data_IF_372612193020
#
_entry.id   IF_372612193020
#
_cell.length_a   1.000
_cell.length_b   1.000
_cell.length_c   1.000
_cell.angle_alpha   90.00
_cell.angle_beta   90.00
_cell.angle_gamma   90.00
#
_symmetry.space_group_name_H-M   'P 1'
#
loop_
_entity.id
_entity.type
_entity.pdbx_description
1 polymer ?
#
# COMPACT_ATOMS: atom_id res chain seq x y z
N UNK A 1 -10.20 -3.43 11.62
CA UNK A 1 -10.53 -2.38 10.05
C UNK A 1 -10.79 -3.20 8.92
N UNK A 2 -11.71 -2.64 8.06
CA UNK A 2 -11.54 -3.25 7.06
C UNK A 2 -10.44 -2.18 5.75
N UNK A 3 -9.06 -3.52 5.37
CA UNK A 3 -8.49 -2.59 4.59
C UNK A 3 -8.05 -3.67 3.08
N UNK A 4 -7.94 -2.49 2.24
CA UNK A 4 -7.43 -2.76 0.71
C UNK A 4 -6.59 -3.14 0.41
N UNK A 5 -5.92 -3.95 -0.01
CA UNK A 5 -4.35 -4.32 -0.50
C UNK A 5 -3.82 -4.37 -1.38
N UNK A 6 -2.96 -4.19 -2.45
CA UNK A 6 -2.70 -3.87 -3.90
C UNK A 6 -1.02 -3.90 -3.74
N UNK A 7 -0.70 -4.50 -5.05
CA UNK A 7 0.60 -4.33 -5.38
C UNK A 7 1.14 -4.65 -6.33
N UNK A 8 2.66 -4.19 -7.63
CA UNK A 8 2.63 -4.83 -8.15
C UNK A 8 3.59 -6.37 -8.50
N UNK A 9 4.31 -6.04 -9.55
CA UNK A 9 4.66 -8.06 -9.34
C UNK A 9 6.30 -7.88 -8.34
N UNK A 10 6.82 -6.36 -8.12
CA UNK A 10 7.57 -6.24 -7.48
C UNK A 10 7.41 -6.16 -5.96
N UNK A 11 6.18 -6.19 -5.50
CA UNK A 11 5.70 -6.12 -4.15
C UNK A 11 5.35 -7.31 -3.89
N UNK A 12 4.69 -8.29 -4.57
CA UNK A 12 3.93 -9.27 -4.01
C UNK A 12 4.23 -10.13 -3.07
N UNK A 13 5.58 -10.43 -2.93
CA UNK A 13 5.88 -11.05 -1.68
C UNK A 13 5.47 -9.83 -0.57
N UNK A 14 6.02 -8.91 -0.46
CA UNK A 14 6.01 -8.21 0.87
C UNK A 14 4.33 -8.37 1.17
N UNK A 15 3.65 -7.82 -0.06
CA UNK A 15 1.73 -7.91 0.20
C UNK A 15 1.52 -8.89 1.08
N UNK A 16 2.18 -10.33 0.68
CA UNK A 16 1.43 -11.75 1.39
C UNK A 16 2.17 -11.70 2.75
N UNK A 17 3.15 -11.17 2.92
CA UNK A 17 3.74 -10.90 4.44
C UNK A 17 2.41 -9.99 5.07
N UNK A 18 2.62 -8.67 4.46
CA UNK A 18 1.45 -7.56 5.11
C UNK A 18 0.27 -7.94 5.46
N UNK A 19 -0.43 -8.76 4.53
CA UNK A 19 -1.85 -9.53 4.77
C UNK A 19 -2.18 -10.24 5.80
N UNK A 20 -0.90 -10.84 5.74
CA UNK A 20 -0.53 -12.04 6.26
C UNK A 20 -0.78 -11.69 8.37
N UNK A 21 0.21 -10.41 8.15
CA UNK A 21 0.19 -10.04 9.67
C UNK A 21 -1.03 -8.94 10.21
N UNK A 22 -1.89 -8.30 9.06
CA UNK A 22 -2.79 -7.35 9.45
C UNK A 22 -3.55 -8.35 9.53
N UNK A 23 -4.09 -9.55 9.46
CA UNK A 23 -5.12 -10.38 9.20
C UNK A 23 -4.92 -11.21 10.43
N UNK A 24 -3.21 -11.18 10.92
CA UNK A 24 -3.50 -11.86 12.63
C UNK A 24 -3.65 -11.12 13.78
N UNK A 25 -3.94 -9.89 13.36
CA UNK A 25 -4.00 -8.26 14.45
C UNK A 25 -5.63 -8.50 14.58
N UNK A 26 -6.31 -9.27 13.51
CA UNK A 26 -7.46 -8.93 13.94
C UNK A 26 -8.76 -8.19 12.26
N UNK A 27 -7.24 -7.57 11.41
CA UNK A 27 -8.39 -6.50 10.54
C UNK A 27 -8.90 -7.78 8.99
N UNK A 28 -9.97 -7.00 8.89
CA UNK A 28 -10.17 -8.00 7.25
C UNK A 28 -9.20 -7.64 6.07
N UNK A 29 -8.58 -8.04 5.40
CA UNK A 29 -7.88 -7.68 4.83
C UNK A 29 -8.22 -8.07 3.03
N UNK A 30 -8.77 -7.83 1.66
CA UNK A 30 -8.80 -7.57 0.78
C UNK A 30 -7.96 -7.43 -0.24
N UNK A 31 -8.13 -8.44 -0.96
CA UNK A 31 -6.20 -8.42 -1.75
C UNK A 31 -6.86 -8.26 -3.09
N UNK A 32 -6.58 -7.20 -3.85
CA UNK A 32 -7.00 -6.74 -5.02
C UNK A 32 -5.73 -6.91 -6.19
N UNK A 33 -4.77 -7.93 -5.43
CA UNK A 33 -3.67 -8.70 -6.90
C UNK A 33 -2.54 -7.52 -6.41
N UNK A 34 -1.05 -7.49 -7.49
CA UNK A 34 -1.14 -8.74 -8.18
C UNK A 34 -1.54 -10.49 -7.40
N UNK A 35 -1.57 -11.27 -8.37
CA UNK A 35 -1.80 -12.86 -7.83
C UNK A 35 -0.72 -13.45 -8.07
N UNK A 36 0.63 -12.77 -8.45
CA UNK A 36 1.34 -13.52 -8.76
C UNK A 36 3.01 -12.90 -8.81
N UNK A 37 4.05 -12.76 -8.54
CA UNK A 37 5.04 -11.79 -8.97
C UNK A 37 6.05 -12.14 -9.95
N UNK A 38 4.82 -12.54 -11.02
CA UNK A 38 5.41 -12.06 -12.23
C UNK A 38 4.90 -10.62 -12.63
N UNK A 39 5.90 -10.18 -13.60
CA UNK A 39 5.38 -8.47 -14.35
C UNK A 39 3.92 -8.63 -14.61
N UNK A 40 3.33 -7.78 -14.21
CA UNK A 40 2.20 -6.82 -14.45
C UNK A 40 2.22 -5.41 -14.68
N UNK A 41 0.96 -5.00 -14.86
CA UNK A 41 0.72 -3.72 -15.20
C UNK A 41 0.47 -3.13 -14.34
N UNK A 42 0.95 -2.56 -13.09
CA UNK A 42 0.83 -2.36 -11.86
C UNK A 42 -0.35 -1.13 -11.87
N UNK A 43 -1.06 -0.02 -12.51
CA UNK A 43 -2.12 0.62 -12.23
C UNK A 43 -3.52 -0.26 -12.18
N UNK A 44 -3.34 -2.09 -12.55
CA UNK A 44 -4.59 -2.68 -13.04
C UNK A 44 -4.46 -3.00 -11.67
N UNK A 45 -3.67 -3.06 -10.66
CA UNK A 45 -3.92 -3.31 -9.11
C UNK A 45 -3.95 -2.14 -8.29
N UNK A 46 -3.43 -1.53 -8.08
CA UNK A 46 -3.17 -0.05 -7.71
C UNK A 46 -4.19 0.86 -7.62
N UNK A 47 -5.21 1.23 -8.86
CA UNK A 47 -6.16 1.92 -9.33
C UNK A 47 -7.46 1.31 -8.21
N UNK A 48 -7.75 0.50 -8.24
CA UNK A 48 -8.42 -0.48 -7.46
C UNK A 48 -9.11 -0.49 -6.15
N UNK A 49 -7.65 0.08 -5.33
CA UNK A 49 -7.28 -0.14 -4.09
C UNK A 49 -7.77 1.39 -3.74
N UNK A 50 -7.51 2.61 -4.49
CA UNK A 50 -7.16 3.59 -4.08
C UNK A 50 -9.10 3.70 -4.36
N UNK A 51 -9.80 3.32 -5.65
CA UNK A 51 -11.27 3.71 -6.11
C UNK A 51 -11.72 2.93 -4.68
N UNK A 52 -11.41 2.28 -4.13
CA UNK A 52 -12.28 1.09 -2.88
C UNK A 52 -12.81 2.04 -1.99
N UNK A 53 -11.34 2.71 -1.36
CA UNK A 53 -11.15 3.24 -0.33
C UNK A 53 -11.89 4.47 -0.66
N UNK A 54 -11.56 5.53 -2.00
CA UNK A 54 -12.08 6.64 -1.95
C UNK A 54 -14.12 6.52 -1.83
N UNK A 55 -14.33 5.21 -2.56
CA UNK A 55 -15.44 4.70 -2.41
C UNK A 55 -16.70 4.75 -0.91
N UNK A 56 -15.57 4.68 -0.27
CA UNK A 56 -16.17 3.84 1.85
C UNK A 56 -16.08 2.78 1.68
N UNK A 57 -15.21 2.02 0.33
CA UNK A 57 -16.26 0.34 0.73
C UNK A 57 -15.20 -0.06 2.15
N UNK A 58 -13.99 0.75 2.29
CA UNK A 58 -12.53 0.23 3.12
C UNK A 58 -12.13 1.57 3.69
N UNK A 59 -11.90 1.26 5.32
CA UNK A 59 -11.43 1.94 5.81
C UNK A 59 -10.24 2.88 5.34
N UNK A 60 -9.15 1.90 5.03
CA UNK A 60 -7.36 2.41 4.61
C UNK A 60 -7.24 1.28 3.57
N UNK A 61 -6.09 1.94 2.57
CA UNK A 61 -5.55 1.06 1.55
C UNK A 61 -4.15 1.03 1.80
N UNK A 62 -3.52 -0.12 1.12
CA UNK A 62 -2.15 -0.23 1.53
C UNK A 62 -1.77 -0.43 -0.12
N UNK A 63 -0.89 -0.02 -0.45
CA UNK A 63 -0.74 -0.22 -1.95
C UNK A 63 1.40 -0.58 -2.38
N UNK A 64 1.85 -1.54 -2.68
CA UNK A 64 3.31 -1.84 -2.42
C UNK A 64 3.77 -1.97 -3.83
N UNK A 65 5.44 -1.48 -4.48
CA UNK A 65 5.85 -1.30 -5.24
C UNK A 65 7.50 -1.02 -4.86
N UNK A 66 7.96 -0.81 -5.95
CA UNK A 66 9.65 -0.45 -5.63
C UNK A 66 9.91 0.22 -5.11
N UNK A 67 9.38 1.84 -5.93
CA UNK A 67 9.94 2.88 -5.47
C UNK A 67 8.44 3.47 -3.97
N UNK A 68 7.99 3.06 -4.33
CA UNK A 68 6.26 3.53 -4.17
C UNK A 68 6.48 4.71 -4.52
N UNK A 69 6.72 5.54 -5.52
CA UNK A 69 6.08 6.63 -6.08
C UNK A 69 4.81 6.76 -7.37
N UNK A 70 5.29 5.53 -7.88
CA UNK A 70 4.40 5.20 -8.91
C UNK A 70 3.30 4.97 -8.27
N UNK A 71 2.86 4.10 -7.73
CA UNK A 71 2.03 3.39 -7.04
C UNK A 71 1.06 4.95 -6.28
N UNK A 72 1.68 5.79 -5.90
CA UNK A 72 1.24 6.90 -4.97
C UNK A 72 0.31 7.48 -5.96
N UNK A 73 1.43 8.03 -6.85
CA UNK A 73 0.69 9.09 -8.21
C UNK A 73 -0.82 8.15 -8.63
N UNK A 74 -0.41 7.12 -8.89
CA UNK A 74 -2.11 6.36 -9.26
C UNK A 74 -3.04 6.45 -8.41
N UNK A 75 -2.27 6.36 -7.15
CA UNK A 75 -3.77 6.57 -6.29
C UNK A 75 -4.21 7.82 -5.68
N UNK A 76 -3.11 8.80 -6.10
CA UNK A 76 -3.36 10.02 -5.42
C UNK A 76 -4.40 10.74 -6.95
N UNK A 77 -4.47 10.24 -7.69
CA UNK A 77 -5.06 10.38 -8.90
C UNK A 77 -6.62 10.22 -8.72
N UNK A 78 -7.04 9.70 -7.73
CA UNK A 78 -8.37 8.92 -7.59
C UNK A 78 -8.68 10.01 -6.29
N UNK A 79 -9.83 11.20 -6.97
CA UNK A 79 -10.63 11.87 -6.02
C UNK A 79 -11.08 11.41 -4.55
N UNK A 80 -10.66 12.09 -3.46
CA UNK A 80 -10.97 11.86 -1.86
C UNK A 80 -9.60 10.61 -1.21
N UNK A 81 -8.46 10.27 -2.41
CA UNK A 81 -7.19 9.18 -1.96
C UNK A 81 -6.74 10.17 -1.60
N UNK A 82 -6.06 10.54 -0.60
CA UNK A 82 -4.96 11.17 0.10
C UNK A 82 -3.30 10.05 0.59
N UNK A 83 -2.92 9.70 -0.84
CA UNK A 83 -1.54 8.19 -0.85
C UNK A 83 -0.45 8.95 -0.31
N UNK A 84 -0.06 8.63 0.81
CA UNK A 84 1.23 8.86 0.88
C UNK A 84 2.61 7.50 1.13
N UNK A 85 3.66 8.34 0.56
CA UNK A 85 4.92 6.88 0.27
C UNK A 85 5.50 7.08 1.90
N UNK A 86 5.70 5.69 2.10
CA UNK A 86 6.41 5.37 3.37
C UNK A 86 7.14 4.00 3.12
N UNK A 87 8.26 4.60 4.20
CA UNK A 87 9.22 3.29 3.68
C UNK A 87 9.26 3.01 5.53
N UNK A 88 8.98 2.96 6.45
CA UNK A 88 9.09 3.08 7.97
C UNK A 88 7.89 2.95 8.85
N UNK A 89 7.94 2.69 9.98
CA UNK A 89 6.55 2.99 10.61
C UNK A 89 6.83 4.39 11.09
N UNK A 90 7.79 4.67 11.26
CA UNK A 90 7.41 6.25 11.48
C UNK A 90 6.76 7.25 10.57
N UNK A 91 7.33 7.05 9.06
CA UNK A 91 6.76 7.91 8.38
C UNK A 91 5.50 7.62 7.99
N UNK A 92 5.26 6.51 8.35
CA UNK A 92 3.33 5.74 8.25
C UNK A 92 2.53 6.86 9.29
N UNK A 93 3.44 6.40 10.35
CA UNK A 93 2.65 7.27 11.27
C UNK A 93 2.23 8.71 11.25
N UNK A 94 3.25 9.13 10.47
CA UNK A 94 3.66 10.59 10.14
C UNK A 94 2.68 10.85 9.16
N UNK A 95 2.32 10.02 8.34
CA UNK A 95 1.42 10.39 7.02
C UNK A 95 0.32 10.65 7.75
N UNK A 96 -0.33 9.61 8.30
CA UNK A 96 -1.61 9.73 9.13
C UNK A 96 -2.07 10.68 9.62
N UNK A 97 -1.10 11.04 11.35
CA UNK A 97 -1.05 12.20 11.88
C UNK A 97 -1.12 13.77 11.61
N UNK A 98 -0.30 13.63 10.12
CA UNK A 98 -0.13 15.26 9.74
C UNK A 98 -0.93 15.47 8.11
N UNK A 99 -0.98 13.94 7.49
CA UNK A 99 -1.26 14.57 6.32
C UNK A 99 -2.76 14.08 6.47
N UNK A 100 -3.07 12.90 7.25
CA UNK A 100 -4.73 12.20 7.33
C UNK A 100 -4.94 11.26 5.95
N UNK A 101 -3.71 10.59 5.73
CA UNK A 101 -3.63 10.08 4.68
C UNK A 101 -4.66 8.73 4.86
N UNK A 102 -4.97 8.24 3.81
CA UNK A 102 -6.06 6.88 3.72
C UNK A 102 -5.70 6.05 3.13
N UNK A 103 -4.32 5.81 2.36
CA UNK A 103 -3.50 5.00 1.78
C UNK A 103 -1.82 4.99 1.63
N UNK A 104 -1.29 4.13 1.72
CA UNK A 104 -0.56 4.18 1.87
C UNK A 104 0.37 3.12 1.04
N UNK A 105 1.31 3.89 0.55
CA UNK A 105 2.30 3.48 -0.56
C UNK A 105 3.49 2.95 0.02
N UNK A 106 4.31 1.93 -0.04
CA UNK A 106 5.06 1.03 0.68
C UNK A 106 6.33 1.49 -0.17
N UNK A 107 7.68 1.65 0.47
CA UNK A 107 8.70 1.79 -1.03
C UNK A 107 9.31 0.53 -0.32
N UNK A 108 9.26 -0.30 -1.32
CA UNK A 108 10.32 -1.36 -0.95
C UNK A 108 11.37 -1.46 -1.02
N UNK A 109 11.82 -0.40 -2.00
CA UNK A 109 13.27 -0.48 -1.97
C UNK A 109 13.99 0.18 -0.53
N UNK A 110 13.50 0.61 0.55
CA UNK A 110 13.64 1.10 1.55
C UNK A 110 13.64 0.10 2.92
N UNK A 111 12.23 -0.81 2.80
CA UNK A 111 12.15 -1.98 3.24
C UNK A 111 12.93 -3.40 3.52
N UNK A 112 13.30 -3.71 1.83
CA UNK A 112 13.92 -4.48 1.69
C UNK A 112 15.70 -4.49 2.05
N UNK A 113 16.22 -3.29 2.18
CA UNK A 113 17.14 -2.50 2.05
C UNK A 113 17.71 -3.33 3.83
N UNK A 114 18.93 -4.03 4.03
CA UNK A 114 19.52 -4.25 5.29
C UNK A 114 19.28 -2.51 6.38
N UNK A 115 18.87 -2.93 7.42
CA UNK A 115 19.08 -1.85 8.22
C UNK A 115 20.41 -0.70 8.49
N UNK A 116 20.48 0.41 8.24
CA UNK A 116 22.17 1.14 8.11
C UNK A 116 22.37 1.17 9.39
N UNK A 117 23.23 1.33 10.01
CA UNK A 117 23.74 1.44 11.53
C UNK A 117 24.28 3.17 11.03
N UNK A 118 23.85 4.18 11.97
CA UNK A 118 24.77 5.18 11.56
C UNK A 118 25.50 5.28 12.76
#
# INVERSE_FOLDING_TARGET
MKIAIGSDHAGFRYKEMVKAHLTAEGHQVIDFGAPSPEPVDYPLFIRPVAEAVARGEFERGIVLGGSGNGEAIVANRVPGVRCAVAWNMESARLARAHNASNVLSLSLIHISEPTRRS
#
